data_IF_485696492841
#
_entry.id   IF_485696492841
#
_cell.length_a   1.000
_cell.length_b   1.000
_cell.length_c   1.000
_cell.angle_alpha   90.00
_cell.angle_beta   90.00
_cell.angle_gamma   90.00
#
_symmetry.space_group_name_H-M   'P 1'
#
loop_
_entity.id
_entity.type
_entity.pdbx_description
1 polymer ?
#
# COMPACT_ATOMS: atom_id res chain seq x y z
N UNK A 1 5.94 -33.85 -12.64
CA UNK A 1 7.31 -33.35 -11.66
C UNK A 1 7.23 -33.01 -11.11
N UNK A 2 6.66 -33.68 -9.66
CA UNK A 2 6.73 -33.30 -8.31
C UNK A 2 6.95 -34.27 -7.63
N UNK A 3 8.32 -35.19 -7.73
CA UNK A 3 8.05 -36.56 -7.05
C UNK A 3 9.55 -35.94 -6.07
N UNK A 4 9.79 -34.92 -6.03
CA UNK A 4 11.27 -34.41 -4.74
C UNK A 4 10.53 -33.38 -4.13
N UNK A 5 8.89 -33.14 -4.23
CA UNK A 5 8.53 -32.61 -2.99
C UNK A 5 8.12 -33.30 -2.00
N UNK A 6 7.93 -35.21 -2.42
CA UNK A 6 7.23 -35.82 -1.15
C UNK A 6 8.24 -36.32 0.09
N UNK A 7 9.66 -35.74 -0.34
CA UNK A 7 10.88 -36.21 0.74
C UNK A 7 11.35 -35.15 1.46
N UNK A 8 10.76 -34.05 1.80
CA UNK A 8 11.16 -32.69 2.46
C UNK A 8 10.91 -33.26 3.76
N UNK A 9 11.90 -34.42 4.63
CA UNK A 9 11.82 -34.30 5.83
C UNK A 9 12.27 -32.62 6.59
N UNK A 10 11.16 -31.85 7.51
CA UNK A 10 11.99 -31.23 7.65
C UNK A 10 13.24 -31.55 9.41
N UNK A 11 13.21 -32.70 9.45
CA UNK A 11 14.63 -33.24 10.58
C UNK A 11 15.59 -33.75 9.89
N UNK A 12 15.51 -34.18 8.90
CA UNK A 12 17.00 -34.45 8.01
C UNK A 12 17.60 -33.37 8.28
N UNK A 13 19.07 -33.04 8.96
CA UNK A 13 20.01 -32.35 9.26
C UNK A 13 21.07 -32.50 7.62
N UNK A 14 21.13 -32.89 6.78
CA UNK A 14 22.16 -33.50 5.67
C UNK A 14 21.24 -32.14 5.16
N UNK A 15 19.75 -32.58 4.54
CA UNK A 15 19.27 -31.79 3.60
C UNK A 15 18.98 -30.26 4.25
N UNK A 16 19.10 -29.86 5.38
CA UNK A 16 19.19 -28.18 5.88
C UNK A 16 20.50 -27.98 5.52
N UNK A 17 21.51 -28.77 5.29
CA UNK A 17 22.82 -28.01 5.28
C UNK A 17 23.05 -27.21 4.04
N UNK A 18 22.14 -27.64 2.69
CA UNK A 18 21.82 -27.06 1.77
C UNK A 18 21.61 -25.71 1.77
N UNK A 19 20.90 -24.67 3.12
CA UNK A 19 20.70 -24.14 3.53
C UNK A 19 21.44 -23.00 3.78
N UNK A 20 22.39 -22.55 2.95
CA UNK A 20 23.57 -21.38 3.17
C UNK A 20 23.71 -21.29 4.75
N UNK A 21 24.33 -21.56 5.53
CA UNK A 21 24.61 -21.47 7.06
C UNK A 21 25.34 -20.03 7.06
N UNK A 22 24.68 -19.23 7.74
CA UNK A 22 25.33 -17.92 8.38
C UNK A 22 26.70 -17.31 8.18
N UNK A 23 27.30 -16.68 7.13
CA UNK A 23 28.73 -16.60 7.64
C UNK A 23 29.21 -16.32 9.38
N UNK A 24 30.14 -16.99 9.45
CA UNK A 24 31.32 -16.53 10.53
C UNK A 24 30.73 -15.36 11.28
N UNK A 25 30.48 -15.28 12.90
CA UNK A 25 30.12 -13.81 13.12
C UNK A 25 28.93 -13.14 13.10
N UNK A 26 28.28 -14.36 12.19
CA UNK A 26 26.71 -13.38 11.71
C UNK A 26 25.74 -14.64 12.11
N UNK A 27 24.58 -13.86 12.39
CA UNK A 27 23.67 -14.61 12.63
C UNK A 27 22.49 -14.29 11.69
N UNK A 28 21.44 -15.45 10.91
CA UNK A 28 20.14 -14.78 10.11
C UNK A 28 18.92 -14.96 11.25
N UNK A 29 18.74 -14.18 10.77
CA UNK A 29 17.25 -13.63 11.02
C UNK A 29 16.15 -13.84 10.39
N UNK A 30 15.34 -14.67 10.28
CA UNK A 30 14.07 -13.97 9.66
C UNK A 30 13.00 -14.16 10.55
N UNK A 31 12.36 -12.63 9.78
CA UNK A 31 11.62 -11.61 10.13
C UNK A 31 9.99 -11.88 9.57
N UNK A 32 9.07 -11.95 10.46
CA UNK A 32 7.66 -12.24 10.46
C UNK A 32 7.20 -10.88 10.67
N UNK A 33 5.88 -10.48 10.11
CA UNK A 33 4.99 -9.25 9.91
C UNK A 33 3.83 -9.50 11.50
N UNK A 34 3.62 -10.65 11.40
CA UNK A 34 2.47 -10.94 12.32
C UNK A 34 3.31 -12.29 13.62
N UNK A 35 2.47 -12.54 14.51
CA UNK A 35 2.81 -13.98 15.22
C UNK A 35 2.17 -15.23 14.44
N UNK A 36 0.75 -14.65 13.54
CA UNK A 36 -0.03 -15.63 13.31
C UNK A 36 1.27 -16.47 12.13
N UNK A 37 1.57 -15.11 11.56
CA UNK A 37 2.46 -15.67 10.23
C UNK A 37 3.65 -16.53 10.75
N UNK A 38 3.74 -16.79 11.90
CA UNK A 38 5.07 -17.58 12.49
C UNK A 38 4.57 -19.40 12.52
N UNK A 39 2.72 -19.50 12.97
CA UNK A 39 2.18 -20.26 13.31
C UNK A 39 1.81 -21.40 11.52
N UNK A 40 1.92 -20.60 10.99
CA UNK A 40 1.11 -20.93 9.40
C UNK A 40 2.49 -21.89 8.88
N UNK A 41 2.08 -23.00 8.44
CA UNK A 41 3.08 -24.52 8.21
C UNK A 41 3.58 -24.25 6.87
N UNK A 42 3.14 -22.78 6.01
CA UNK A 42 3.47 -22.75 4.46
C UNK A 42 5.04 -22.22 4.89
N UNK A 43 5.92 -22.37 5.33
CA UNK A 43 7.30 -22.15 5.21
C UNK A 43 8.08 -21.54 4.06
N UNK A 44 7.47 -20.95 2.96
CA UNK A 44 8.22 -20.22 2.17
C UNK A 44 7.57 -18.89 1.58
N UNK A 45 6.65 -18.57 1.99
CA UNK A 45 5.99 -17.04 1.63
C UNK A 45 5.81 -15.44 2.44
N UNK A 46 6.15 -15.67 3.43
CA UNK A 46 6.04 -14.59 4.35
C UNK A 46 7.04 -14.40 5.61
N UNK A 47 8.17 -14.33 5.50
CA UNK A 47 9.38 -13.91 6.06
C UNK A 47 10.29 -13.30 5.27
N UNK A 48 11.12 -12.29 5.49
CA UNK A 48 12.20 -11.95 4.80
C UNK A 48 13.46 -12.22 6.05
N UNK A 49 14.24 -13.39 5.19
CA UNK A 49 15.31 -13.25 5.61
C UNK A 49 17.00 -12.58 5.62
N UNK A 50 17.30 -12.19 6.80
CA UNK A 50 18.52 -11.31 6.53
C UNK A 50 19.95 -11.70 7.55
N UNK A 51 21.32 -11.54 6.83
CA UNK A 51 22.41 -11.55 8.00
C UNK A 51 22.38 -10.74 8.60
N UNK A 52 22.72 -10.68 9.78
CA UNK A 52 23.35 -9.49 10.62
C UNK A 52 24.64 -9.66 11.38
N UNK A 53 25.41 -9.28 11.69
CA UNK A 53 26.90 -9.00 12.36
C UNK A 53 26.13 -9.25 13.85
N UNK A 54 27.04 -10.36 14.81
CA UNK A 54 27.16 -10.01 15.79
C UNK A 54 28.54 -9.24 16.33
N UNK A 55 28.09 -9.05 17.92
CA UNK A 55 29.55 -8.46 18.58
C UNK A 55 30.34 -9.09 18.30
N UNK A 56 31.80 -8.44 18.14
CA UNK A 56 32.70 -9.28 18.30
C UNK A 56 33.56 -10.10 19.62
N UNK A 57 33.19 -8.88 20.58
CA UNK A 57 33.88 -9.47 21.74
C UNK A 57 32.66 -10.56 22.86
N UNK A 58 31.57 -10.22 22.94
CA UNK A 58 30.74 -10.29 23.32
C UNK A 58 29.60 -11.73 22.93
N UNK A 59 29.62 -11.81 21.44
CA UNK A 59 29.00 -12.17 20.73
C UNK A 59 27.24 -11.97 21.05
N UNK A 60 27.07 -10.67 21.44
CA UNK A 60 25.79 -10.72 21.63
C UNK A 60 25.02 -9.72 20.34
N UNK A 61 23.69 -9.73 19.77
CA UNK A 61 23.15 -9.43 18.84
C UNK A 61 22.23 -7.57 18.99
N UNK A 62 22.30 -6.61 18.53
CA UNK A 62 22.03 -5.22 18.38
C UNK A 62 20.47 -5.27 17.86
N UNK A 63 19.41 -5.37 18.60
CA UNK A 63 18.15 -5.99 18.50
C UNK A 63 17.76 -4.31 17.60
N UNK A 64 18.49 -3.10 17.99
CA UNK A 64 18.05 -1.97 16.87
C UNK A 64 18.61 -1.79 15.68
N UNK A 65 19.84 -2.09 15.10
CA UNK A 65 20.01 -2.95 14.08
C UNK A 65 19.13 -3.33 12.99
N UNK A 66 18.51 -4.68 13.75
CA UNK A 66 17.60 -4.97 12.91
C UNK A 66 16.46 -4.56 12.87
N UNK A 67 15.89 -3.49 13.88
CA UNK A 67 14.94 -3.02 13.98
C UNK A 67 15.02 -1.37 12.83
N UNK A 68 16.02 -1.04 12.50
CA UNK A 68 16.33 0.22 11.53
C UNK A 68 16.32 -0.38 10.49
N UNK A 69 17.08 -1.82 10.15
CA UNK A 69 17.18 -2.28 8.82
C UNK A 69 15.56 -2.58 8.24
N UNK A 70 15.11 -3.39 8.77
CA UNK A 70 13.43 -3.78 8.56
C UNK A 70 12.57 -2.32 9.24
N UNK A 71 13.22 -1.49 9.12
CA UNK A 71 12.02 -0.42 9.07
C UNK A 71 10.81 -0.41 10.14
N UNK A 72 10.95 -0.89 11.11
CA UNK A 72 9.82 -1.58 12.12
C UNK A 72 10.11 -0.64 13.68
N UNK A 73 8.65 -0.39 14.50
CA UNK A 73 9.38 0.60 15.52
C UNK A 73 9.82 -0.69 16.55
N UNK A 74 9.00 -1.85 16.85
CA UNK A 74 9.68 -2.92 17.69
C UNK A 74 9.50 -4.37 17.31
N UNK A 75 10.46 -5.03 17.53
CA UNK A 75 10.85 -6.30 17.12
C UNK A 75 10.76 -7.60 18.50
N UNK A 76 10.25 -7.97 18.22
CA UNK A 76 10.46 -9.04 19.48
C UNK A 76 10.57 -10.48 19.08
N UNK A 77 12.21 -10.92 19.81
CA UNK A 77 12.29 -12.36 19.19
C UNK A 77 11.13 -13.27 19.61
N UNK A 78 11.67 -14.73 18.31
CA UNK A 78 10.70 -16.03 19.33
C UNK A 78 11.08 -16.96 19.23
N UNK A 79 10.88 -17.99 20.37
CA UNK A 79 11.43 -19.04 20.95
C UNK A 79 10.62 -20.12 19.99
N UNK A 80 11.53 -20.56 18.99
CA UNK A 80 11.42 -21.46 17.65
C UNK A 80 10.64 -23.26 18.75
N UNK A 81 11.35 -23.05 19.53
CA UNK A 81 10.67 -24.60 20.10
C UNK A 81 9.37 -24.05 20.47
N UNK A 82 8.91 -23.29 20.93
CA UNK A 82 7.85 -22.99 21.70
C UNK A 82 6.61 -21.89 21.08
N UNK A 83 7.06 -21.47 20.27
CA UNK A 83 6.09 -20.77 18.79
C UNK A 83 5.80 -19.18 20.12
N UNK A 84 6.34 -18.77 21.21
CA UNK A 84 6.10 -17.67 21.84
C UNK A 84 7.11 -16.42 22.23
N UNK A 85 6.93 -15.77 22.10
CA UNK A 85 7.31 -14.03 21.75
C UNK A 85 8.19 -14.35 23.36
N UNK A 86 9.89 -14.02 23.51
CA UNK A 86 10.78 -13.95 24.23
C UNK A 86 11.15 -12.47 24.22
N UNK A 87 10.95 -12.43 25.64
CA UNK A 87 11.29 -10.49 26.38
C UNK A 87 12.71 -10.49 26.90
N UNK A 88 13.59 -10.15 26.00
CA UNK A 88 14.68 -9.91 26.62
C UNK A 88 15.18 -8.72 27.89
N UNK A 89 15.69 -8.68 28.72
CA UNK A 89 15.80 -7.73 30.09
C UNK A 89 16.08 -6.21 29.35
N UNK A 90 16.74 -6.25 28.18
CA UNK A 90 17.08 -5.10 27.56
C UNK A 90 16.66 -5.26 25.92
N UNK A 91 15.21 -4.36 25.96
CA UNK A 91 14.82 -4.34 24.45
C UNK A 91 15.58 -3.99 23.10
N UNK A 92 16.96 -3.85 23.36
CA UNK A 92 17.76 -3.41 22.65
C UNK A 92 18.75 -4.36 21.88
N UNK A 93 18.78 -5.31 22.75
CA UNK A 93 20.40 -6.16 22.53
C UNK A 93 19.80 -7.21 23.15
N UNK A 94 20.09 -8.23 22.34
CA UNK A 94 20.05 -10.08 22.82
C UNK A 94 21.35 -10.49 23.09
N UNK A 95 21.60 -11.48 24.48
CA UNK A 95 22.83 -11.54 24.68
C UNK A 95 22.83 -13.08 23.99
N UNK A 96 24.23 -13.25 24.00
CA UNK A 96 24.78 -14.12 23.32
C UNK A 96 24.26 -15.58 23.22
N UNK A 97 24.01 -15.63 24.82
CA UNK A 97 23.40 -17.22 25.47
C UNK A 97 21.79 -16.84 24.97
N UNK A 98 21.28 -15.83 24.99
CA UNK A 98 20.06 -15.68 24.61
C UNK A 98 19.85 -15.90 22.57
N UNK A 99 20.55 -15.25 22.24
CA UNK A 99 20.96 -16.16 20.70
C UNK A 99 21.21 -17.35 20.55
N UNK A 100 21.84 -18.35 21.30
CA UNK A 100 21.75 -19.36 21.23
C UNK A 100 20.57 -20.02 21.42
N UNK A 101 20.23 -19.99 22.58
CA UNK A 101 19.11 -21.00 23.01
C UNK A 101 17.86 -20.55 21.93
N UNK A 102 17.55 -19.15 21.56
CA UNK A 102 16.54 -18.95 20.22
C UNK A 102 17.00 -19.58 19.18
N UNK A 103 18.46 -19.94 18.51
CA UNK A 103 18.24 -20.77 17.72
C UNK A 103 18.63 -21.97 17.49
N UNK A 104 18.95 -22.76 18.80
CA UNK A 104 19.31 -24.19 18.82
C UNK A 104 18.93 -25.58 18.03
N UNK A 105 17.54 -25.06 17.67
CA UNK A 105 16.60 -26.02 16.81
C UNK A 105 16.92 -25.97 14.91
N UNK A 106 17.36 -24.59 14.66
CA UNK A 106 17.46 -24.08 13.43
C UNK A 106 18.24 -23.60 12.83
N UNK A 107 18.90 -23.23 13.67
CA UNK A 107 20.71 -21.78 13.38
C UNK A 107 20.13 -20.52 13.01
N UNK A 108 18.94 -20.18 12.81
CA UNK A 108 18.10 -19.12 13.03
C UNK A 108 17.39 -18.30 13.77
N UNK A 109 17.48 -16.74 13.65
CA UNK A 109 16.68 -16.52 15.13
C UNK A 109 15.17 -15.97 14.19
N UNK A 110 13.96 -16.31 14.52
CA UNK A 110 12.43 -15.83 14.18
C UNK A 110 12.04 -14.40 15.11
N UNK A 111 12.10 -13.74 14.20
CA UNK A 111 11.63 -12.29 15.22
C UNK A 111 10.38 -11.53 14.17
N UNK A 112 9.80 -11.17 15.23
CA UNK A 112 7.81 -10.73 14.64
C UNK A 112 8.06 -8.85 14.73
N UNK A 113 7.47 -8.47 13.90
CA UNK A 113 7.26 -7.04 14.36
C UNK A 113 5.78 -6.95 14.88
N UNK A 114 6.18 -5.96 16.13
CA UNK A 114 5.41 -5.43 16.99
C UNK A 114 5.14 -3.88 16.79
N UNK A 115 4.17 -3.32 15.84
CA UNK A 115 3.56 -2.08 14.99
C UNK A 115 2.87 -1.13 15.73
N UNK A 116 3.31 0.09 16.45
CA UNK A 116 2.79 1.05 17.30
C UNK A 116 1.40 0.69 16.64
N UNK A 117 0.90 1.21 17.62
CA UNK A 117 -0.66 1.76 17.12
C UNK A 117 -0.67 2.77 16.19
N UNK A 118 0.10 3.88 16.43
CA UNK A 118 0.47 5.03 15.35
C UNK A 118 0.97 4.10 13.93
N UNK A 119 1.91 3.65 14.19
CA UNK A 119 2.17 2.80 12.76
C UNK A 119 1.09 1.65 11.79
N UNK A 120 0.44 1.18 12.84
CA UNK A 120 -0.63 0.77 12.38
C UNK A 120 -1.73 1.35 11.63
N UNK A 121 -2.37 2.87 12.16
CA UNK A 121 -2.92 3.73 11.41
C UNK A 121 -2.22 4.85 9.93
N UNK A 122 -1.14 4.80 10.79
CA UNK A 122 -0.17 4.89 8.93
C UNK A 122 -0.38 3.31 7.60
N UNK A 123 0.10 2.32 7.89
CA UNK A 123 -0.12 1.37 7.07
C UNK A 123 -1.48 0.93 6.64
N UNK A 124 -2.48 1.42 7.55
CA UNK A 124 -3.72 1.52 6.92
C UNK A 124 -4.04 2.38 6.34
N UNK A 125 -3.49 3.39 6.07
CA UNK A 125 -4.09 4.67 5.73
C UNK A 125 -3.43 4.70 4.45
N UNK A 126 -2.15 4.50 4.23
CA UNK A 126 -1.35 3.97 2.93
C UNK A 126 -1.57 2.39 2.19
N UNK A 127 -2.16 1.62 2.55
CA UNK A 127 -2.92 0.68 1.83
C UNK A 127 -4.57 1.14 1.40
N UNK A 128 -5.07 1.84 2.34
CA UNK A 128 -6.42 2.92 1.71
C UNK A 128 -5.93 3.59 0.35
N UNK A 129 -4.78 4.35 0.67
CA UNK A 129 -4.19 4.82 -0.74
C UNK A 129 -3.98 4.18 -1.73
N UNK A 130 -3.03 2.85 -1.69
CA UNK A 130 -2.64 2.21 -2.81
C UNK A 130 -4.15 1.34 -3.69
N UNK A 131 -4.98 0.82 -2.89
CA UNK A 131 -6.14 0.45 -3.20
C UNK A 131 -7.29 1.41 -4.14
N UNK A 132 -7.20 2.28 -3.26
CA UNK A 132 -8.07 3.81 -4.02
C UNK A 132 -7.28 3.86 -5.48
N UNK A 133 -5.60 4.11 -5.38
CA UNK A 133 -4.98 4.63 -6.75
C UNK A 133 -5.17 3.64 -7.71
N UNK A 134 -5.06 1.86 -7.23
CA UNK A 134 -4.98 0.69 -8.26
C UNK A 134 -6.81 0.93 -8.22
N UNK A 135 -7.58 1.31 -8.14
CA UNK A 135 -8.90 1.21 -8.34
C UNK A 135 -9.29 2.27 -9.74
N UNK A 136 -8.75 3.51 -8.80
CA UNK A 136 -8.83 4.64 -9.96
C UNK A 136 -7.82 4.66 -11.35
N UNK A 137 -6.92 3.95 -10.93
CA UNK A 137 -6.20 3.39 -12.11
C UNK A 137 -7.07 2.20 -13.01
N UNK A 138 -7.51 1.15 -12.36
CA UNK A 138 -8.47 0.20 -13.68
C UNK A 138 -9.62 0.75 -13.74
N UNK A 139 -10.21 2.33 -13.20
CA UNK A 139 -11.22 3.27 -14.09
C UNK A 139 -10.86 4.21 -14.97
N UNK A 140 -9.86 4.42 -15.10
CA UNK A 140 -9.10 5.03 -15.95
C UNK A 140 -8.76 4.31 -17.40
N UNK A 141 -8.04 3.18 -16.98
CA UNK A 141 -7.93 2.06 -17.99
C UNK A 141 -9.09 1.60 -19.14
N UNK A 142 -10.38 1.70 -18.42
CA UNK A 142 -11.62 1.61 -19.39
C UNK A 142 -11.38 2.76 -20.25
N UNK A 143 -11.35 2.66 -21.17
CA UNK A 143 -11.47 3.57 -22.33
C UNK A 143 -12.69 4.22 -22.32
N UNK A 144 -14.00 3.70 -22.29
CA UNK A 144 -15.32 3.83 -21.96
C UNK A 144 -15.34 5.10 -20.54
N UNK A 145 -15.04 4.62 -19.68
CA UNK A 145 -15.11 5.05 -18.99
C UNK A 145 -14.32 6.33 -18.34
N UNK A 146 -12.90 6.20 -19.24
CA UNK A 146 -12.12 7.98 -19.42
C UNK A 146 -12.85 8.37 -20.54
N UNK A 147 -13.52 8.30 -21.48
CA UNK A 147 -14.30 9.42 -22.20
C UNK A 147 -15.19 9.97 -21.65
N UNK A 148 -16.39 8.49 -20.82
CA UNK A 148 -17.53 9.45 -19.81
C UNK A 148 -17.13 10.46 -18.86
N UNK A 149 -15.53 10.51 -17.73
CA UNK A 149 -15.36 11.51 -17.31
C UNK A 149 -14.95 12.32 -18.45
N UNK A 150 -14.41 12.62 -18.51
CA UNK A 150 -13.94 13.68 -19.74
C UNK A 150 -15.30 14.58 -20.50
N UNK A 151 -16.05 13.78 -20.68
CA UNK A 151 -17.64 14.44 -21.06
C UNK A 151 -18.07 14.71 -19.90
N UNK A 152 -18.15 14.49 -19.01
CA UNK A 152 -18.64 14.94 -17.50
C UNK A 152 -17.89 16.11 -17.25
N UNK A 153 -16.46 16.03 -17.00
CA UNK A 153 -15.67 17.32 -16.90
C UNK A 153 -16.16 18.56 -17.46
N UNK A 154 -15.95 18.11 -19.40
CA UNK A 154 -16.43 19.13 -19.83
C UNK A 154 -17.45 19.53 -19.69
N UNK A 155 -18.83 19.13 -19.69
CA UNK A 155 -19.70 19.93 -18.98
C UNK A 155 -19.61 20.30 -17.99
N UNK A 156 -19.54 20.09 -16.67
CA UNK A 156 -19.16 21.19 -15.80
C UNK A 156 -18.29 22.14 -15.86
N UNK A 157 -17.24 22.54 -16.62
CA UNK A 157 -16.84 23.28 -17.00
C UNK A 157 -17.68 24.65 -18.28
N UNK A 158 -18.36 23.67 -19.08
CA UNK A 158 -19.26 24.55 -19.71
C UNK A 158 -20.19 25.74 -19.15
N UNK A 159 -20.63 24.70 -17.60
CA UNK A 159 -21.62 24.85 -16.76
C UNK A 159 -20.79 26.11 -15.91
N UNK A 160 -19.56 26.33 -15.49
CA UNK A 160 -19.16 26.99 -14.70
C UNK A 160 -18.98 28.57 -15.26
N UNK A 161 -18.08 27.94 -16.81
CA UNK A 161 -18.34 29.81 -18.08
C UNK A 161 -19.84 30.11 -17.93
N UNK A 162 -20.48 29.38 -18.38
CA UNK A 162 -22.23 29.85 -18.70
C UNK A 162 -22.53 30.62 -16.99
N UNK A 163 -22.04 30.73 -16.17
CA UNK A 163 -22.46 30.84 -14.81
C UNK A 163 -21.16 32.22 -14.43
N UNK A 164 -20.23 31.99 -14.79
CA UNK A 164 -19.53 32.90 -14.92
C UNK A 164 -19.67 34.25 -15.66
N UNK A 165 -19.83 34.30 -17.24
CA UNK A 165 -20.45 34.52 -17.96
C UNK A 165 -21.37 35.71 -17.87
N UNK A 166 -22.62 35.02 -17.13
CA UNK A 166 -24.13 35.50 -16.79
C UNK A 166 -23.52 36.38 -15.97
N UNK A 167 -23.01 36.07 -14.79
CA UNK A 167 -22.28 37.06 -13.86
C UNK A 167 -21.56 38.54 -14.10
N UNK A 168 -20.39 38.27 -14.99
CA UNK A 168 -20.08 39.56 -15.73
C UNK A 168 -20.51 39.93 -16.06
N UNK A 169 -21.73 39.45 -17.33
CA UNK A 169 -22.65 40.99 -17.87
C UNK A 169 -23.70 41.13 -16.73
N UNK A 170 -24.10 41.35 -15.86
CA UNK A 170 -24.60 41.76 -14.60
C UNK A 170 -23.68 42.96 -13.91
N UNK A 171 -22.61 42.85 -14.14
CA UNK A 171 -21.47 43.61 -13.64
C UNK A 171 -21.24 44.57 -14.28
N UNK A 172 -21.11 44.25 -15.64
CA UNK A 172 -20.41 45.36 -16.61
C UNK A 172 -21.18 46.52 -16.89
N UNK A 173 -22.55 46.37 -16.42
CA UNK A 173 -24.02 46.87 -17.48
C UNK A 173 -24.08 46.65 -18.97
N UNK A 174 -23.59 45.93 -19.40
CA UNK A 174 -24.13 45.52 -20.69
C UNK A 174 -25.50 45.43 -20.93
N UNK A 175 -25.87 46.42 -21.70
CA UNK A 175 -27.40 46.77 -22.09
C UNK A 175 -27.75 44.89 -22.69
N UNK A 176 -28.82 44.56 -22.01
CA UNK A 176 -29.24 42.71 -21.97
C UNK A 176 -29.96 42.69 -24.05
N UNK A 177 -29.55 43.13 -24.39
CA UNK A 177 -30.53 43.33 -26.17
C UNK A 177 -30.21 41.94 -26.58
N UNK A 178 -29.12 41.45 -26.05
CA UNK A 178 -28.71 39.79 -26.70
C UNK A 178 -29.56 39.33 -26.48
N UNK A 179 -30.04 37.87 -27.58
CA UNK A 179 -31.19 36.67 -26.65
C UNK A 179 -30.14 35.79 -25.94
N UNK A 180 -31.44 35.30 -24.90
CA UNK A 180 -30.57 34.74 -23.79
C UNK A 180 -30.08 33.40 -24.19
N UNK A 181 -28.81 33.17 -23.68
CA UNK A 181 -28.31 32.05 -24.46
C UNK A 181 -29.10 30.75 -24.57
N UNK A 182 -30.09 30.67 -23.28
CA UNK A 182 -30.83 29.23 -23.02
C UNK A 182 -31.76 29.19 -24.20
N UNK A 183 -32.53 30.59 -24.50
CA UNK A 183 -33.63 30.64 -25.40
C UNK A 183 -32.95 30.21 -27.01
N UNK A 184 -31.76 29.89 -27.20
CA UNK A 184 -30.93 29.37 -28.65
C UNK A 184 -31.08 28.19 -28.42
N UNK A 185 -30.56 27.56 -27.48
CA UNK A 185 -30.38 26.00 -27.17
C UNK A 185 -31.72 25.79 -26.97
N UNK A 186 -33.09 26.23 -26.21
CA UNK A 186 -34.21 25.50 -25.93
C UNK A 186 -34.91 25.71 -27.55
N UNK A 187 -34.54 26.85 -27.78
CA UNK A 187 -35.67 27.74 -29.16
C UNK A 187 -35.18 26.84 -30.54
N UNK A 188 -35.37 25.36 -30.54
CA UNK A 188 -35.37 24.66 -31.70
C UNK A 188 -36.50 25.51 -32.68
N UNK A 189 -35.88 25.83 -33.91
CA UNK A 189 -36.28 26.44 -34.97
C UNK A 189 -38.11 27.11 -34.79
N UNK A 190 -38.80 27.85 -34.70
CA UNK A 190 -39.76 27.79 -34.58
C UNK A 190 -39.19 29.63 -35.54
N UNK A 191 -39.41 28.85 -37.04
CA UNK A 191 -39.92 29.81 -38.09
C UNK A 191 -41.23 30.51 -37.63
N UNK A 192 -41.06 31.87 -37.94
CA UNK A 192 -42.38 32.57 -37.84
C UNK A 192 -42.66 32.74 -39.01
N UNK A 193 -43.75 32.12 -39.65
CA UNK A 193 -43.81 32.88 -41.20
C UNK A 193 -44.31 33.86 -41.35
N UNK A 194 -44.48 35.13 -41.95
CA UNK A 194 -44.98 35.67 -42.64
C UNK A 194 -45.71 36.84 -41.39
N UNK A 195 -45.54 37.75 -41.60
CA UNK A 195 -46.37 39.01 -41.28
C UNK A 195 -46.53 39.68 -42.97
N UNK A 196 -47.29 38.86 -43.75
CA UNK A 196 -47.31 40.06 -44.72
C UNK A 196 -48.35 41.29 -44.07
N UNK A 197 -47.40 42.69 -44.97
CA UNK A 197 -47.59 43.71 -45.00
C UNK A 197 -49.09 44.06 -45.47
N UNK A 198 -50.14 43.98 -44.89
CA UNK A 198 -51.44 44.49 -46.04
C UNK A 198 -51.34 45.49 -46.38
N UNK A 199 -51.46 45.81 -47.86
CA UNK A 199 -51.88 47.41 -47.95
C UNK A 199 -52.83 48.24 -47.45
N UNK A 200 -52.75 49.27 -47.35
CA UNK A 200 -53.32 50.41 -47.48
C UNK A 200 -53.19 51.68 -47.50
N UNK A 201 -54.22 52.12 -48.71
CA UNK A 201 -55.13 53.10 -49.23
C UNK A 201 -53.57 54.30 -49.76
#
# INVERSE_FOLDING_TARGET
>A
MYEEALEWDPRDPEKQVLDEQAPDGYIRVDFYPNLDAVDDLHDMLNFVTWDFPLDSDTGDLDLQMVREYFGTDQIIPICSTRFKPFYPANPDKLSALAVHTLTEHGGRLKVVDCPSPERVKWRERRLRLIIASRIFWTIMDNRISMFLFICGVLMFLLGLWGKLHSYAAVRIGIPDDRPRFWEVLNGGIFYRPGRVLGNGA
#
